data_IF_137703201863
#
_entry.id   IF_137703201863
#
_cell.length_a   1.000
_cell.length_b   1.000
_cell.length_c   1.000
_cell.angle_alpha   90.00
_cell.angle_beta   90.00
_cell.angle_gamma   90.00
#
_symmetry.space_group_name_H-M   'P 1'
#
loop_
_entity.id
_entity.type
_entity.pdbx_description
1 polymer ?
#
# COMPACT_ATOMS: atom_id res chain seq x y z
N UNK A 1 -15.03 -12.18 2.15
CA UNK A 1 -14.49 -11.46 1.35
C UNK A 1 -14.69 -10.30 1.36
N UNK A 2 -13.08 -9.92 0.88
CA UNK A 2 -12.52 -8.55 1.28
C UNK A 2 -13.45 -7.34 1.03
N UNK A 3 -13.87 -6.49 1.57
CA UNK A 3 -14.90 -5.55 1.15
C UNK A 3 -13.86 -4.25 0.34
N UNK A 4 -13.32 -4.27 -0.69
CA UNK A 4 -12.61 -3.12 -1.80
C UNK A 4 -13.54 -1.44 -1.46
N UNK A 5 -13.12 -0.93 -1.31
CA UNK A 5 -13.30 0.65 -1.17
C UNK A 5 -12.55 1.11 -2.39
N UNK A 6 -13.36 1.30 -3.85
CA UNK A 6 -12.16 1.82 -4.68
C UNK A 6 -12.30 4.02 -3.98
N UNK A 7 -11.12 4.40 -3.98
CA UNK A 7 -10.82 5.61 -3.82
C UNK A 7 -10.02 6.33 -5.36
N UNK A 8 -10.17 7.49 -5.96
CA UNK A 8 -8.93 8.64 -6.19
C UNK A 8 -7.69 8.11 -6.20
N UNK A 9 -6.98 7.13 -7.19
CA UNK A 9 -5.86 7.16 -7.27
C UNK A 9 -4.67 8.09 -6.54
N UNK A 10 -3.68 7.59 -5.70
CA UNK A 10 -2.55 8.35 -5.43
C UNK A 10 -1.11 8.70 -5.05
N UNK A 11 -0.70 9.19 -5.20
CA UNK A 11 1.19 8.41 -5.27
C UNK A 11 1.73 8.32 -3.57
N UNK A 12 2.24 7.45 -3.62
CA UNK A 12 2.74 7.18 -2.17
C UNK A 12 4.16 6.77 -1.97
N UNK A 13 4.21 5.67 -0.67
CA UNK A 13 5.28 4.95 -0.46
C UNK A 13 4.65 4.26 0.95
N UNK A 14 5.56 2.67 0.82
CA UNK A 14 5.26 2.09 1.95
C UNK A 14 6.04 2.01 2.39
N UNK A 15 6.48 1.47 3.96
CA UNK A 15 7.33 0.89 4.66
C UNK A 15 7.72 -0.51 4.33
N UNK A 16 8.53 -0.94 4.25
CA UNK A 16 9.49 -2.49 4.32
C UNK A 16 10.41 -2.23 5.47
N UNK A 17 10.58 -3.16 6.96
CA UNK A 17 11.07 -3.53 7.64
C UNK A 17 12.16 -4.45 6.89
N UNK A 18 13.42 -4.42 6.63
CA UNK A 18 14.41 -5.28 6.76
C UNK A 18 15.40 -6.08 7.48
N UNK A 19 15.32 -7.81 7.77
CA UNK A 19 16.36 -8.00 8.29
C UNK A 19 17.42 -7.10 9.11
N UNK A 20 17.48 -7.04 10.25
CA UNK A 20 18.40 -5.92 10.78
C UNK A 20 17.82 -4.94 11.64
N UNK A 21 16.20 -4.01 11.10
CA UNK A 21 15.71 -3.52 12.01
C UNK A 21 15.30 -1.98 11.13
N UNK A 22 16.14 -2.44 10.07
CA UNK A 22 16.14 -0.89 9.10
C UNK A 22 14.84 -1.05 8.48
N UNK A 23 14.55 0.18 8.10
CA UNK A 23 13.00 0.37 6.90
C UNK A 23 13.21 1.26 6.14
N UNK A 24 13.38 0.98 4.76
CA UNK A 24 12.91 1.47 3.60
C UNK A 24 11.70 1.46 3.06
N UNK A 25 11.60 2.95 1.98
CA UNK A 25 10.19 3.21 2.04
C UNK A 25 10.26 3.36 0.19
N UNK A 26 9.28 2.33 -0.34
CA UNK A 26 9.07 2.01 -1.08
C UNK A 26 7.92 2.74 -1.97
N UNK A 27 8.42 3.36 -3.57
CA UNK A 27 7.23 4.00 -4.25
C UNK A 27 5.77 3.11 -4.69
N UNK A 28 5.18 3.59 -4.41
CA UNK A 28 3.74 3.09 -5.15
C UNK A 28 2.35 3.91 -5.28
N UNK A 29 1.63 3.28 -6.00
CA UNK A 29 0.34 4.08 -6.02
C UNK A 29 -0.90 3.00 -5.29
N UNK A 30 -1.51 4.18 -4.59
CA UNK A 30 -2.72 3.75 -4.00
C UNK A 30 -4.21 3.91 -4.51
N UNK A 31 -5.10 2.54 -4.81
CA UNK A 31 -6.39 2.89 -5.95
C UNK A 31 -7.22 2.19 -5.14
N UNK A 32 -7.30 1.95 -3.73
CA UNK A 32 -8.59 1.13 -3.11
C UNK A 32 -7.90 1.31 -1.10
N UNK A 33 -9.11 0.75 -0.23
CA UNK A 33 -9.29 0.55 0.92
C UNK A 33 -9.75 -0.82 0.93
N UNK A 34 -9.08 -1.88 2.10
CA UNK A 34 -9.68 -3.24 1.96
C UNK A 34 -9.80 -3.08 3.23
N UNK A 35 -11.09 -3.26 3.70
CA UNK A 35 -11.86 -3.41 5.41
C UNK A 35 -12.39 -4.72 5.44
N UNK A 36 -11.51 -5.53 6.12
CA UNK A 36 -11.71 -6.93 6.69
C UNK A 36 -12.71 -7.14 7.51
N UNK A 37 -13.49 -6.11 8.62
CA UNK A 37 -13.96 -6.03 9.52
C UNK A 37 -14.35 -4.87 10.50
N UNK A 38 -15.15 -4.54 11.07
CA UNK A 38 -15.57 -3.51 11.68
C UNK A 38 -14.57 -3.04 13.02
N UNK A 39 -13.15 -4.23 13.06
CA UNK A 39 -12.38 -4.11 14.12
C UNK A 39 -10.93 -3.55 13.26
N UNK A 40 -10.71 -4.32 11.92
CA UNK A 40 -9.48 -3.62 11.49
C UNK A 40 -9.66 -2.50 10.48
N UNK A 41 -8.07 -1.94 11.44
CA UNK A 41 -7.67 -0.43 11.00
C UNK A 41 -7.84 -0.16 9.44
N UNK A 42 -8.48 -1.36 8.32
CA UNK A 42 -8.48 -0.97 7.02
C UNK A 42 -6.90 -0.88 6.79
N UNK A 43 -6.63 -1.58 5.27
CA UNK A 43 -5.38 -1.59 4.64
C UNK A 43 -5.45 -1.18 3.35
N UNK A 44 -4.73 -0.61 3.20
CA UNK A 44 -4.37 0.23 1.81
C UNK A 44 -3.80 -0.95 0.34
N UNK A 45 -4.67 -1.14 -0.61
CA UNK A 45 -4.13 -1.56 -1.51
C UNK A 45 -3.64 -0.51 -2.70
N UNK A 46 -2.58 -1.37 -2.59
CA UNK A 46 -0.99 -0.93 -3.45
C UNK A 46 -1.00 -1.61 -4.86
N UNK A 47 -0.54 -0.61 -5.51
CA UNK A 47 0.47 -0.94 -7.04
C UNK A 47 1.72 -0.74 -6.75
N UNK A 48 2.25 -1.32 -7.20
CA UNK A 48 4.09 -1.07 -7.18
C UNK A 48 4.35 -1.73 -8.76
N UNK A 49 5.22 -0.79 -9.31
CA UNK A 49 6.21 -1.63 -10.65
C UNK A 49 7.57 -1.83 -9.89
N UNK A 50 7.74 -3.12 -10.27
CA UNK A 50 8.62 -4.12 -9.91
C UNK A 50 9.78 -3.75 -10.79
N UNK A 51 11.56 -4.04 -10.54
CA UNK A 51 12.58 -3.50 -11.16
C UNK A 51 12.10 -4.88 -12.43
N UNK A 52 11.35 -5.45 -12.54
CA UNK A 52 11.13 -6.38 -14.21
C UNK A 52 9.50 -5.42 -14.80
N UNK A 53 9.67 -4.37 -14.44
CA UNK A 53 8.43 -3.14 -15.27
C UNK A 53 6.92 -4.23 -14.84
N UNK A 54 6.65 -4.95 -14.22
CA UNK A 54 5.48 -6.01 -13.93
C UNK A 54 4.95 -5.09 -12.25
N UNK A 55 3.42 -4.97 -13.07
CA UNK A 55 2.38 -4.57 -11.44
C UNK A 55 2.19 -5.23 -10.32
N UNK A 56 2.50 -5.48 -9.38
CA UNK A 56 2.19 -5.72 -8.11
C UNK A 56 1.19 -5.29 -7.36
N UNK A 57 0.14 -6.27 -7.09
CA UNK A 57 -0.80 -5.28 -6.09
C UNK A 57 -0.69 -6.23 -4.63
N UNK A 58 -0.78 -5.38 -3.62
CA UNK A 58 -0.79 -5.39 -2.18
C UNK A 58 -1.71 -5.12 -1.57
N UNK A 59 -1.48 -5.50 -0.09
CA UNK A 59 -2.53 -4.60 0.91
C UNK A 59 -1.73 -4.23 2.26
N UNK A 60 -1.36 -2.70 2.44
CA UNK A 60 -0.54 -2.68 3.24
C UNK A 60 -1.33 -1.70 4.54
N UNK A 61 -0.67 -1.76 5.73
CA UNK A 61 -1.65 -0.89 7.04
C UNK A 61 -1.13 0.65 7.09
N UNK A 62 0.02 0.72 6.12
CA UNK A 62 0.17 2.00 6.39
C UNK A 62 0.89 2.57 5.24
N UNK A 63 0.99 3.91 4.97
CA UNK A 63 1.49 4.25 3.46
C UNK A 63 1.53 6.10 4.07
N UNK A 64 2.67 6.48 3.30
CA UNK A 64 2.80 8.44 3.31
C UNK A 64 2.76 8.52 2.05
N UNK A 65 1.49 10.03 2.14
CA UNK A 65 1.80 10.52 0.89
C UNK A 65 3.04 11.02 0.42
N UNK A 66 3.69 11.10 -1.00
CA UNK A 66 4.48 12.00 -1.51
C UNK A 66 4.69 13.41 -1.95
N UNK A 67 3.10 13.97 -2.29
CA UNK A 67 3.09 15.21 -2.54
C UNK A 67 3.26 16.10 -0.84
N UNK A 68 3.31 15.27 0.41
CA UNK A 68 3.32 16.53 1.48
C UNK A 68 4.59 16.53 2.12
#
# INVERSE_FOLDING_TARGET
MSNVIAIEPFDAAYPVKQMGGKTNWYQCQVIGVVHDGSHDQGRFVIITEGDDGQMYTSSMPSVRRVDE
#
